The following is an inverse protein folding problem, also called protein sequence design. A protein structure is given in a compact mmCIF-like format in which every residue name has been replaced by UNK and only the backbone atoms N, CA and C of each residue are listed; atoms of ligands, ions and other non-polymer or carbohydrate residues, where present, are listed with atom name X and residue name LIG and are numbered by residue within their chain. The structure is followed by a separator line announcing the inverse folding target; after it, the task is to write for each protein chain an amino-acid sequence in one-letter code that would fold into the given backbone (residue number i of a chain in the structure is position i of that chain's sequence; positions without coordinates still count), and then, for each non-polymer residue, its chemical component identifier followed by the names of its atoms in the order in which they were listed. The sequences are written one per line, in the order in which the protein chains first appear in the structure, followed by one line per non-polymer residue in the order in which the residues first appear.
data_IF_986291767337
#
_entry.id   IF_986291767337
#
_cell.length_a   1.000
_cell.length_b   1.000
_cell.length_c   1.000
_cell.angle_alpha   90.00
_cell.angle_beta   90.00
_cell.angle_gamma   90.00
#
_symmetry.space_group_name_H-M   'P 1'
#
loop_
_entity.id
_entity.type
_entity.pdbx_description
1 polymer ?
#
# COMPACT_ATOMS: atom_id res chain seq x y z
N UNK A 1 4.33 2.44 6.74
CA UNK A 1 3.62 3.81 6.83
C UNK A 1 3.06 4.70 6.37
N UNK A 2 1.47 5.17 6.56
CA UNK A 2 1.41 6.70 5.33
C UNK A 2 1.12 7.62 6.37
N UNK A 3 1.64 8.44 5.62
CA UNK A 3 1.47 10.23 6.48
C UNK A 3 0.60 10.61 5.98
N UNK A 4 -0.96 11.26 6.37
CA UNK A 4 -2.25 11.73 6.02
C UNK A 4 -2.02 12.76 6.86
N UNK A 5 -1.85 13.80 5.93
CA UNK A 5 -1.58 15.30 5.78
C UNK A 5 -3.52 16.29 6.35
N UNK A 6 -4.07 16.77 7.18
CA UNK A 6 -4.77 17.31 6.97
C UNK A 6 -5.13 18.67 7.63
N UNK A 7 -5.52 19.48 6.48
CA UNK A 7 -5.07 20.99 6.80
C UNK A 7 -6.36 21.47 8.17
N UNK A 8 -5.74 22.44 8.61
CA UNK A 8 -6.97 22.97 9.85
C UNK A 8 -7.60 24.18 9.79
N UNK A 9 -6.98 24.77 8.54
CA UNK A 9 -7.92 26.24 8.12
C UNK A 9 -9.48 25.76 8.25
N UNK A 10 -10.41 26.90 8.41
CA UNK A 10 -11.62 26.57 8.63
C UNK A 10 -12.49 26.21 6.94
N UNK A 11 -13.09 25.44 6.75
CA UNK A 11 -13.17 25.45 5.24
C UNK A 11 -12.61 24.47 4.62
N UNK A 12 -11.13 24.61 5.10
CA UNK A 12 -10.15 23.78 4.08
C UNK A 12 -10.50 21.95 5.13
N UNK A 13 -10.40 22.04 6.37
CA UNK A 13 -10.64 20.82 6.81
C UNK A 13 -11.97 20.00 6.30
N UNK A 14 -13.11 21.10 6.47
CA UNK A 14 -14.40 20.39 5.95
C UNK A 14 -14.59 19.89 4.78
N UNK A 15 -13.63 20.63 3.75
CA UNK A 15 -13.59 20.24 2.36
C UNK A 15 -12.78 18.76 2.26
N UNK A 16 -11.64 18.65 3.10
CA UNK A 16 -10.91 17.86 2.54
C UNK A 16 -11.84 16.43 3.56
N UNK A 17 -12.08 16.57 4.86
CA UNK A 17 -13.16 15.47 5.32
C UNK A 17 -14.70 15.10 4.77
N UNK A 18 -15.13 15.97 3.39
CA UNK A 18 -16.41 16.03 3.24
C UNK A 18 -16.34 14.39 2.21
N UNK A 19 -17.59 14.00 1.54
CA UNK A 19 -17.53 12.87 1.12
C UNK A 19 -17.14 12.78 0.13
N UNK A 20 -16.60 13.72 -0.87
CA UNK A 20 -15.52 13.82 -1.95
C UNK A 20 -14.03 14.05 -1.62
N UNK A 21 -14.23 13.82 0.08
CA UNK A 21 -12.42 14.79 0.18
C UNK A 21 -11.51 13.77 0.03
N UNK A 22 -10.72 14.24 -0.59
CA UNK A 22 -9.29 13.52 -0.41
C UNK A 22 -8.69 13.06 0.58
N UNK A 23 -8.66 13.22 2.08
CA UNK A 23 -8.53 13.08 3.48
C UNK A 23 -9.32 11.48 3.32
N UNK A 24 -10.23 11.34 3.45
CA UNK A 24 -11.32 10.46 3.60
C UNK A 24 -10.49 9.05 2.61
N UNK A 25 -10.64 9.58 1.10
CA UNK A 25 -10.43 8.52 -0.07
C UNK A 25 -9.03 8.16 0.08
N UNK A 26 -7.42 9.09 0.81
CA UNK A 26 -6.65 8.09 0.84
C UNK A 26 -6.77 7.48 2.26
N UNK A 27 -7.00 7.95 3.57
CA UNK A 27 -7.24 6.77 4.22
C UNK A 27 -7.88 5.56 3.88
N UNK A 28 -8.78 5.15 3.36
CA UNK A 28 -9.65 4.05 2.45
C UNK A 28 -8.48 3.46 1.82
N UNK A 29 -7.86 4.43 0.93
CA UNK A 29 -6.83 3.45 0.18
C UNK A 29 -5.96 2.90 0.79
N UNK A 30 -4.98 3.56 2.06
CA UNK A 30 -3.95 3.09 2.33
C UNK A 30 -4.09 2.01 3.35
N UNK A 31 -5.48 1.63 3.65
CA UNK A 31 -5.93 0.68 4.57
C UNK A 31 -6.37 -0.63 3.94
N UNK A 32 -6.92 -0.29 2.41
CA UNK A 32 -7.24 -1.53 1.82
C UNK A 32 -6.10 -2.25 1.20
N UNK A 33 -4.93 -1.18 0.92
CA UNK A 33 -3.62 -1.63 0.07
C UNK A 33 -2.75 -2.44 1.65
N UNK A 34 -3.17 -2.71 2.86
CA UNK A 34 -2.79 -3.36 3.88
C UNK A 34 -1.66 -2.70 4.50
N UNK A 35 -1.88 -1.01 4.77
CA UNK A 35 -1.16 -0.02 5.29
C UNK A 35 -1.60 0.02 6.51
N UNK A 36 -0.70 -0.45 7.51
CA UNK A 36 -2.15 -1.00 8.78
C UNK A 36 -1.00 0.07 9.94
N UNK A 37 -0.22 1.02 9.57
CA UNK A 37 0.21 1.91 10.56
C UNK A 37 0.66 3.68 9.74
N UNK A 38 -0.38 4.15 10.63
CA UNK A 38 -0.26 5.60 10.38
C UNK A 38 0.08 6.84 10.96
N UNK A 39 0.41 8.10 10.19
CA UNK A 39 0.53 9.29 11.16
C UNK A 39 -0.33 10.29 10.62
N UNK A 40 -0.83 11.19 11.14
CA UNK A 40 -1.56 11.87 11.29
C UNK A 40 -1.45 13.22 11.22
N UNK A 41 -0.81 14.24 10.22
CA UNK A 41 -0.08 15.88 10.75
C UNK A 41 -1.18 16.56 10.49
N UNK A 42 -1.39 16.91 11.18
CA UNK A 42 -2.78 18.18 11.38
C UNK A 42 -2.03 19.70 11.08
N UNK A 43 -2.24 19.81 9.76
CA UNK A 43 -1.17 20.72 9.16
C UNK A 43 -2.17 22.41 9.18
N UNK A 44 -0.98 23.27 8.91
CA UNK A 44 -1.54 24.91 8.48
C UNK A 44 -1.98 25.13 10.24
N UNK A 45 -1.48 24.76 11.13
CA UNK A 45 -1.71 25.49 12.48
C UNK A 45 -1.66 26.66 12.81
N UNK A 46 -0.34 27.44 11.59
CA UNK A 46 -0.91 28.60 11.97
C UNK A 46 -1.87 29.65 11.51
N UNK A 47 -2.88 29.22 10.55
CA UNK A 47 -4.10 29.68 9.82
C UNK A 47 -5.04 29.22 10.97
N UNK A 48 -5.37 28.45 11.99
CA UNK A 48 -6.19 28.39 12.52
C UNK A 48 -7.35 29.58 13.15
N UNK A 49 -8.49 30.00 13.70
CA UNK A 49 -8.64 30.81 14.19
C UNK A 49 -9.04 30.48 15.44
N UNK A 50 -8.42 31.41 16.73
CA UNK A 50 -7.15 31.88 16.53
C UNK A 50 -6.00 30.85 15.98
N UNK A 51 -4.90 31.84 15.46
CA UNK A 51 -3.33 31.04 15.34
C UNK A 51 -3.73 30.06 16.34
N UNK A 52 -2.76 28.39 16.03
CA UNK A 52 -2.17 27.77 17.03
C UNK A 52 -3.64 27.13 18.37
N UNK A 53 -4.71 27.17 17.56
CA UNK A 53 -5.86 26.79 18.34
C UNK A 53 -6.08 25.75 18.80
N UNK A 54 -5.69 25.18 20.24
CA UNK A 54 -6.15 23.69 20.84
C UNK A 54 -7.24 23.09 20.94
N UNK A 55 -8.48 24.37 20.48
CA UNK A 55 -9.96 23.44 20.45
C UNK A 55 -10.06 22.90 18.82
N UNK A 56 -9.26 23.94 17.88
CA UNK A 56 -9.49 23.85 16.59
C UNK A 56 -9.07 22.20 16.55
N UNK A 57 -7.73 21.82 17.05
CA UNK A 57 -7.26 20.67 17.02
C UNK A 57 -7.95 19.86 17.03
N UNK A 58 -8.13 19.70 19.06
CA UNK A 58 -8.71 18.59 19.37
C UNK A 58 -10.47 18.22 18.24
N UNK A 59 -10.96 19.23 17.91
CA UNK A 59 -12.23 18.82 17.12
C UNK A 59 -11.48 18.13 15.79
N UNK A 60 -10.55 18.31 15.39
CA UNK A 60 -10.01 17.77 13.82
C UNK A 60 -9.69 16.57 14.34
N UNK A 61 -8.87 16.10 15.34
CA UNK A 61 -8.81 14.90 16.49
C UNK A 61 -10.08 14.15 15.99
N UNK A 62 -10.74 14.12 16.87
CA UNK A 62 -12.01 13.85 17.22
C UNK A 62 -13.03 13.46 15.72
N UNK A 63 -12.76 14.12 14.70
CA UNK A 63 -13.72 14.04 13.51
C UNK A 63 -13.20 12.75 12.97
N UNK A 64 -11.45 13.46 12.93
CA UNK A 64 -10.59 12.19 11.81
C UNK A 64 -10.65 10.58 12.72
N UNK A 65 -9.77 10.82 14.24
CA UNK A 65 -10.42 9.95 14.51
C UNK A 65 -11.69 8.71 14.31
N UNK A 66 -12.72 9.32 14.59
CA UNK A 66 -13.78 8.77 14.17
C UNK A 66 -14.19 8.18 12.62
N UNK A 67 -13.63 8.80 11.90
CA UNK A 67 -13.52 8.61 10.53
C UNK A 67 -12.45 7.51 10.30
N UNK A 68 -11.45 7.14 11.22
CA UNK A 68 -10.08 6.40 10.27
C UNK A 68 -10.71 4.95 11.38
N UNK A 69 -11.60 5.19 12.58
CA UNK A 69 -12.10 4.00 13.10
C UNK A 69 -13.32 3.78 12.23
N UNK A 70 -13.84 4.14 11.64
CA UNK A 70 -14.60 3.32 10.74
C UNK A 70 -14.54 2.94 8.88
N UNK A 71 -12.83 3.69 9.14
CA UNK A 71 -12.00 2.90 7.86
C UNK A 71 -11.39 1.34 8.31
N UNK A 72 -11.02 1.30 9.31
CA UNK A 72 -10.56 0.20 10.00
C UNK A 72 -9.57 0.34 10.97
N UNK A 73 -8.62 1.19 11.07
CA UNK A 73 -7.62 1.49 12.31
C UNK A 73 -7.91 1.91 13.59
N UNK A 74 -6.94 1.57 14.43
CA UNK A 74 -7.10 1.54 15.59
C UNK A 74 -6.71 3.04 16.04
N UNK A 75 -7.41 4.44 16.27
CA UNK A 75 -6.82 5.43 16.58
C UNK A 75 -6.17 5.87 18.04
N UNK A 76 -6.00 4.57 18.68
CA UNK A 76 -4.99 4.84 19.81
C UNK A 76 -3.80 4.24 19.10
N UNK A 77 -3.48 3.84 18.03
CA UNK A 77 -2.42 3.64 17.63
C UNK A 77 -1.81 4.20 16.91
N UNK A 78 -2.58 4.97 16.37
CA UNK A 78 -2.19 6.58 15.46
C UNK A 78 -1.66 7.52 16.14
N UNK A 79 -0.40 8.28 15.65
CA UNK A 79 -0.03 9.88 16.05
C UNK A 79 -0.59 11.20 15.46
N UNK A 80 -1.24 11.65 15.98
CA UNK A 80 -1.73 13.07 16.16
C UNK A 80 -0.93 14.01 16.14
N UNK A 81 -0.39 14.96 15.37
CA UNK A 81 0.54 15.63 14.96
C UNK A 81 0.29 17.17 14.83
N UNK A 82 -0.08 18.14 15.68
CA UNK A 82 -0.35 19.62 15.01
C UNK A 82 0.78 20.10 14.41
N UNK A 83 1.41 20.57 13.10
CA UNK A 83 2.17 21.14 12.56
C UNK A 83 2.19 22.34 11.56
N UNK A 84 2.92 23.14 11.60
CA UNK A 84 2.86 23.96 10.33
C UNK A 84 3.95 23.75 9.11
N UNK A 85 3.76 22.88 8.49
CA UNK A 85 4.45 22.65 7.23
C UNK A 85 5.34 23.87 6.86
N UNK A 86 4.93 24.95 6.54
CA UNK A 86 5.20 26.50 6.00
C UNK A 86 6.50 26.77 7.10
N UNK A 87 6.09 27.17 8.58
CA UNK A 87 6.86 27.47 9.72
C UNK A 87 7.77 26.31 10.10
N UNK A 88 7.54 25.50 9.79
CA UNK A 88 8.16 24.26 10.42
C UNK A 88 8.58 23.52 11.71
N UNK A 89 7.22 24.72 12.37
CA UNK A 89 6.31 24.05 13.68
C UNK A 89 5.73 22.36 14.15
N UNK A 90 6.54 21.43 14.89
CA UNK A 90 6.93 20.38 15.32
C UNK A 90 6.66 19.51 14.08
N UNK A 91 7.90 20.12 13.44
CA UNK A 91 8.16 19.28 12.06
C UNK A 91 9.85 18.43 12.25
N UNK A 92 10.64 18.93 12.93
CA UNK A 92 11.81 18.07 13.31
C UNK A 92 11.69 18.68 15.01
N UNK A 93 11.47 20.06 15.44
CA UNK A 93 11.80 20.12 16.95
C UNK A 93 10.28 20.66 17.61
N UNK A 94 10.24 20.69 18.83
CA UNK A 94 8.83 21.37 19.13
C UNK A 94 8.75 22.75 19.46
N UNK A 95 7.82 23.37 18.97
CA UNK A 95 7.10 24.47 19.20
C UNK A 95 6.72 25.16 20.34
N UNK A 96 6.98 26.42 20.19
CA UNK A 96 6.99 27.17 21.49
C UNK A 96 5.23 28.03 21.38
N UNK A 97 5.00 27.81 19.82
CA UNK A 97 3.49 28.76 19.47
C UNK A 97 2.80 27.68 20.51
N UNK A 98 2.80 26.45 20.69
CA UNK A 98 1.79 24.97 20.65
C UNK A 98 2.09 24.95 22.09
N UNK A 99 2.09 25.32 23.29
CA UNK A 99 2.77 25.08 24.85
C UNK A 99 1.45 24.02 25.11
N UNK A 100 0.92 24.18 24.79
CA UNK A 100 -0.88 23.46 25.28
C UNK A 100 -0.26 21.77 24.99
N UNK A 101 0.03 21.86 23.67
CA UNK A 101 0.55 20.12 23.15
C UNK A 101 1.56 19.87 24.08
N UNK A 102 1.00 18.75 24.12
CA UNK A 102 1.77 17.78 25.65
C UNK A 102 2.95 16.59 24.51
N UNK A 103 2.05 16.15 23.16
CA UNK A 103 2.72 15.31 22.81
C UNK A 103 1.82 14.51 21.90
N UNK A 104 2.07 13.67 20.96
CA UNK A 104 1.62 12.34 20.67
C UNK A 104 1.75 11.15 21.80
N UNK A 105 0.61 10.44 21.59
CA UNK A 105 1.06 8.64 22.06
C UNK A 105 0.44 8.03 21.33
N UNK A 106 0.79 7.26 21.68
CA UNK A 106 0.62 5.74 20.90
C UNK A 106 0.61 4.84 21.36
N UNK A 107 -0.72 3.56 21.36
CA UNK A 107 -0.59 1.94 22.17
C UNK A 107 -0.69 1.28 21.18
N UNK A 108 0.58 0.14 20.74
CA UNK A 108 0.52 -0.96 20.02
C UNK A 108 0.80 -2.17 20.82
N UNK A 109 0.32 -2.98 19.16
CA UNK A 109 0.86 -4.22 20.45
C UNK A 109 2.56 -4.60 21.18
N UNK A 110 3.58 -3.78 20.59
CA UNK A 110 4.85 -4.02 21.13
C UNK A 110 5.23 -2.93 22.75
N UNK A 111 3.84 -1.97 22.77
CA UNK A 111 4.21 -0.92 23.52
C UNK A 111 3.32 0.04 23.95
N UNK A 112 3.30 1.47 24.43
CA UNK A 112 3.13 2.51 24.43
C UNK A 112 4.50 3.41 24.26
N UNK A 113 4.36 4.08 23.15
CA UNK A 113 5.05 5.44 23.03
C UNK A 113 5.09 6.35 22.72
N UNK A 114 5.64 7.77 23.36
CA UNK A 114 4.89 8.97 22.67
C UNK A 114 6.49 10.14 22.38
N UNK A 115 5.73 11.05 22.20
CA UNK A 115 6.70 11.90 21.17
C UNK A 115 5.83 13.46 20.69
N UNK A 116 6.47 14.53 20.31
CA UNK A 116 5.91 15.99 19.94
C UNK A 116 5.87 16.02 18.52
N UNK A 117 7.07 15.84 17.90
CA UNK A 117 7.57 15.83 16.37
C UNK A 117 6.85 14.97 15.77
N UNK A 118 6.67 15.57 14.14
CA UNK A 118 6.39 14.81 12.62
C UNK A 118 7.08 13.72 12.54
N UNK A 119 9.17 14.20 13.20
CA UNK A 119 9.83 13.32 13.22
C UNK A 119 9.93 12.00 13.98
N UNK A 120 9.90 12.49 15.37
CA UNK A 120 9.86 11.60 16.45
C UNK A 120 8.80 10.55 16.02
N UNK A 121 8.10 11.10 15.41
CA UNK A 121 6.50 10.22 15.23
C UNK A 121 6.56 9.17 13.62
N UNK A 122 7.59 9.52 13.23
CA UNK A 122 8.41 8.59 11.77
C UNK A 122 9.15 7.69 12.43
N UNK A 123 10.36 8.34 13.55
CA UNK A 123 10.74 7.18 13.90
C UNK A 123 10.26 6.21 15.03
N UNK A 124 9.01 6.56 15.84
CA UNK A 124 8.13 5.21 15.97
C UNK A 124 7.64 4.26 14.86
N UNK A 125 8.03 4.31 14.01
CA UNK A 125 7.09 3.17 13.33
C UNK A 125 7.77 2.10 13.01
N UNK A 126 7.16 1.30 13.76
CA UNK A 126 7.88 -0.20 13.84
C UNK A 126 8.12 -0.83 12.07
N UNK A 127 9.19 -1.32 11.90
CA UNK A 127 9.50 -1.97 10.97
C UNK A 127 8.70 -3.26 10.56
N UNK A 128 8.35 -3.02 9.30
CA UNK A 128 7.46 -4.89 8.59
C UNK A 128 8.35 -5.86 8.93
N UNK A 129 7.47 -6.65 9.17
CA UNK A 129 8.44 -8.01 9.18
C UNK A 129 8.40 -8.67 7.91
N UNK A 130 10.01 -8.07 7.26
CA UNK A 130 10.31 -8.81 6.03
C UNK A 130 9.90 -10.43 6.00
N UNK A 131 9.20 -11.02 4.91
CA UNK A 131 8.99 -12.37 4.81
C UNK A 131 9.61 -13.06 3.94
N UNK A 132 10.76 -13.40 4.78
CA UNK A 132 11.84 -13.91 4.20
C UNK A 132 11.68 -15.63 4.00
N UNK A 133 10.99 -15.87 4.73
CA UNK A 133 10.16 -17.18 5.07
C UNK A 133 9.29 -17.78 4.40
N UNK A 134 8.79 -16.63 3.67
CA UNK A 134 7.71 -17.02 2.40
C UNK A 134 8.66 -17.87 1.33
N UNK A 135 7.57 -18.64 0.61
CA UNK A 135 8.00 -18.50 -0.77
C UNK A 135 8.16 -16.97 -1.79
N UNK A 136 9.27 -17.74 -2.76
CA UNK A 136 10.35 -16.61 -3.12
C UNK A 136 8.69 -16.39 -4.23
N UNK A 137 8.56 -14.72 -4.48
CA UNK A 137 7.70 -13.98 -5.63
C UNK A 137 8.31 -12.51 -5.67
N UNK A 138 8.75 -12.58 -7.14
CA UNK A 138 9.49 -11.49 -7.77
C UNK A 138 8.87 -11.09 -8.83
N UNK A 139 7.96 -10.28 -8.85
CA UNK A 139 7.32 -9.59 -10.42
C UNK A 139 8.90 -8.85 -10.98
N UNK A 140 8.79 -8.58 -12.43
CA UNK A 140 9.20 -8.36 -13.27
C UNK A 140 8.65 -6.78 -13.21
N UNK A 141 9.19 -5.69 -13.57
CA UNK A 141 9.75 -4.54 -13.71
C UNK A 141 10.37 -4.69 -15.27
N UNK A 142 11.09 -5.04 -15.62
CA UNK A 142 12.03 -5.09 -16.79
C UNK A 142 12.35 -5.97 -17.28
N UNK A 143 13.22 -6.41 -18.89
CA UNK A 143 13.81 -7.46 -19.14
C UNK A 143 14.68 -7.11 -19.71
N UNK A 144 16.41 -7.18 -19.27
CA UNK A 144 17.46 -6.85 -20.57
C UNK A 144 17.91 -7.54 -21.36
N UNK A 145 18.45 -7.06 -22.03
CA UNK A 145 19.74 -8.22 -23.01
C UNK A 145 20.96 -7.35 -22.70
N UNK A 146 21.78 -7.62 -21.98
CA UNK A 146 23.12 -7.26 -21.72
C UNK A 146 24.29 -7.95 -22.54
N UNK A 147 25.19 -7.33 -23.50
CA UNK A 147 26.07 -7.88 -24.27
C UNK A 147 27.25 -8.86 -23.21
N UNK A 148 27.38 -9.90 -23.66
CA UNK A 148 28.24 -10.95 -23.10
C UNK A 148 28.05 -11.25 -21.55
N UNK A 149 26.81 -11.07 -20.87
CA UNK A 149 26.22 -11.51 -20.18
C UNK A 149 25.04 -12.46 -20.41
N UNK A 150 23.99 -11.35 -21.45
CA UNK A 150 22.57 -13.03 -21.69
C UNK A 150 21.35 -11.72 -20.94
N UNK A 151 20.38 -12.81 -20.85
CA UNK A 151 18.97 -11.80 -20.75
C UNK A 151 19.24 -11.61 -18.67
N UNK A 152 18.59 -10.33 -18.69
CA UNK A 152 18.66 -10.07 -17.51
C UNK A 152 17.22 -9.18 -16.65
N UNK A 153 16.42 -10.00 -16.32
CA UNK A 153 15.17 -9.27 -15.55
C UNK A 153 15.60 -8.34 -14.23
N UNK A 154 14.67 -7.49 -14.46
CA UNK A 154 14.63 -6.37 -12.88
C UNK A 154 13.55 -6.52 -12.35
N UNK A 155 13.55 -6.64 -10.97
CA UNK A 155 12.49 -6.47 -10.45
C UNK A 155 12.54 -6.46 -8.56
N UNK A 156 11.60 -5.94 -7.69
CA UNK A 156 11.41 -6.19 -7.04
C UNK A 156 11.30 -7.47 -5.64
N UNK A 157 12.19 -8.17 -5.25
CA UNK A 157 11.91 -9.41 -4.21
C UNK A 157 10.33 -9.07 -3.53
N UNK A 158 9.10 -9.81 -3.33
CA UNK A 158 8.15 -9.21 -2.50
C UNK A 158 8.08 -10.64 -1.55
N UNK A 159 8.61 -11.30 -1.87
CA UNK A 159 8.83 -12.31 -0.64
C UNK A 159 9.80 -13.34 -0.67
N UNK A 160 10.11 -14.21 -0.14
CA UNK A 160 11.13 -15.30 -0.09
C UNK A 160 12.25 -14.38 0.11
N UNK A 161 13.60 -15.77 -0.52
CA UNK A 161 15.08 -14.88 -1.05
C UNK A 161 15.18 -15.12 -2.37
N UNK A 162 16.52 -14.69 -3.04
CA UNK A 162 16.61 -14.80 -4.44
C UNK A 162 18.20 -14.62 -4.16
N UNK A 163 18.69 -16.28 -4.65
CA UNK A 163 20.01 -16.58 -4.72
C UNK A 163 20.73 -17.15 -6.06
N UNK A 164 21.88 -16.85 -6.32
CA UNK A 164 22.34 -17.62 -7.51
C UNK A 164 23.01 -19.37 -7.33
N UNK A 165 22.36 -19.69 -8.16
CA UNK A 165 22.03 -21.09 -8.01
C UNK A 165 20.70 -21.98 -7.98
N UNK A 166 19.87 -20.80 -7.94
CA UNK A 166 18.88 -21.53 -7.64
C UNK A 166 17.31 -21.18 -9.21
N UNK A 167 16.92 -22.77 -8.74
CA UNK A 167 16.10 -23.06 -10.57
C UNK A 167 15.00 -22.04 -10.04
N UNK A 168 14.66 -20.56 -11.03
CA UNK A 168 13.34 -20.30 -11.01
C UNK A 168 12.44 -20.56 -11.96
N UNK A 169 11.53 -20.23 -11.71
CA UNK A 169 10.47 -20.70 -12.89
C UNK A 169 9.30 -18.81 -12.46
N UNK A 170 9.08 -18.77 -14.23
CA UNK A 170 8.26 -17.78 -14.82
C UNK A 170 7.20 -18.02 -14.58
N UNK A 171 5.93 -17.31 -13.78
CA UNK A 171 4.32 -17.61 -14.31
C UNK A 171 4.48 -16.19 -15.06
N UNK A 172 3.16 -16.51 -16.21
CA UNK A 172 2.60 -17.53 -16.45
C UNK A 172 3.33 -18.50 -17.44
N UNK A 173 4.03 -18.53 -17.90
CA UNK A 173 4.77 -19.35 -19.03
C UNK A 173 5.48 -20.43 -18.65
N UNK A 174 5.26 -20.98 -17.22
CA UNK A 174 6.19 -22.29 -16.54
C UNK A 174 7.29 -22.57 -17.05
N UNK A 175 7.89 -21.03 -17.70
CA UNK A 175 9.55 -20.99 -17.83
C UNK A 175 10.37 -21.53 -17.24
N UNK A 176 11.33 -22.60 -17.15
CA UNK A 176 12.45 -22.40 -16.19
C UNK A 176 13.56 -22.21 -16.33
N UNK A 177 14.48 -21.51 -15.43
CA UNK A 177 16.14 -21.90 -15.46
C UNK A 177 17.08 -21.40 -14.30
N UNK A 178 18.29 -21.74 -14.47
CA UNK A 178 19.07 -21.10 -13.39
C UNK A 178 19.33 -19.61 -13.27
N UNK A 179 19.47 -18.91 -12.29
CA UNK A 179 19.69 -18.00 -12.15
C UNK A 179 21.44 -18.10 -11.48
N UNK A 180 22.19 -17.02 -12.81
CA UNK A 180 23.21 -17.29 -12.46
C UNK A 180 24.29 -16.27 -11.62
N UNK A 181 23.98 -15.17 -11.17
CA UNK A 181 24.34 -13.83 -10.63
C UNK A 181 22.87 -13.74 -10.26
N UNK A 182 22.99 -12.54 -9.18
CA UNK A 182 22.61 -11.90 -8.72
C UNK A 182 22.96 -9.51 -8.18
N UNK A 183 22.64 -9.29 -8.85
CA UNK A 183 23.11 -7.40 -8.67
C UNK A 183 21.96 -6.82 -8.16
N UNK A 184 22.80 -5.56 -7.00
CA UNK A 184 22.07 -4.83 -6.72
C UNK A 184 23.16 -3.65 -6.94
N UNK A 185 22.80 -2.38 -7.39
CA UNK A 185 23.54 -1.28 -7.71
C UNK A 185 24.97 -1.63 -8.06
N UNK A 186 25.04 -2.32 -9.35
CA UNK A 186 26.13 -2.74 -9.61
C UNK A 186 27.69 -3.72 -8.98
N UNK A 187 26.54 -4.19 -7.34
CA UNK A 187 27.64 -5.17 -7.06
C UNK A 187 26.94 -6.79 -6.75
N UNK A 188 27.69 -7.63 -6.99
CA UNK A 188 27.01 -9.16 -6.97
C UNK A 188 26.32 -9.10 -5.32
N UNK A 189 25.21 -9.62 -5.68
CA UNK A 189 25.10 -10.05 -3.74
C UNK A 189 25.05 -11.72 -3.57
N UNK A 190 25.05 -12.48 -2.74
CA UNK A 190 25.08 -13.76 -2.10
C UNK A 190 23.52 -13.89 -2.02
N UNK A 191 22.67 -13.55 -1.79
CA UNK A 191 21.56 -13.35 -1.72
C UNK A 191 20.56 -12.01 -2.06
N UNK A 192 19.30 -12.25 -2.21
CA UNK A 192 18.34 -10.82 -1.80
C UNK A 192 17.18 -10.93 -1.06
N UNK A 193 16.94 -10.38 -0.89
CA UNK A 193 16.40 -9.82 0.35
C UNK A 193 14.45 -9.83 0.12
N UNK A 194 13.80 -9.52 0.36
CA UNK A 194 12.54 -9.06 0.86
C UNK A 194 12.63 -7.55 0.36
N UNK A 195 12.37 -6.74 -0.42
CA UNK A 195 12.27 -5.05 -0.34
C UNK A 195 13.63 -4.60 -1.41
N UNK A 196 14.01 -5.58 -1.63
CA UNK A 196 15.42 -5.53 -2.48
C UNK A 196 14.83 -5.51 -4.07
N UNK A 197 15.63 -4.37 -4.82
CA UNK A 197 15.49 -3.65 -6.16
C UNK A 197 16.45 -5.04 -6.72
N UNK A 198 16.45 -5.82 -7.51
CA UNK A 198 17.92 -6.50 -7.89
C UNK A 198 17.69 -6.89 -9.48
N UNK A 199 18.78 -6.69 -10.17
CA UNK A 199 18.81 -7.62 -11.76
C UNK A 199 19.73 -9.00 -11.59
N UNK A 200 18.68 -9.75 -12.18
CA UNK A 200 19.68 -11.03 -11.79
C UNK A 200 19.54 -11.67 -13.20
N UNK A 201 20.60 -12.58 -13.33
CA UNK A 201 21.17 -13.35 -14.63
C UNK A 201 20.46 -14.56 -15.03
N UNK A 202 19.82 -15.25 -16.17
CA UNK A 202 19.30 -16.17 -16.25
C UNK A 202 19.78 -17.22 -17.51
N UNK A 203 19.97 -18.49 -17.70
CA UNK A 203 20.69 -18.90 -18.69
C UNK A 203 19.46 -19.39 -19.77
N UNK A 204 19.84 -19.37 -20.72
CA UNK A 204 19.26 -20.01 -22.27
C UNK A 204 17.70 -19.43 -22.18
N UNK A 205 17.22 -18.19 -21.91
CA UNK A 205 16.39 -17.34 -22.15
C UNK A 205 16.39 -16.52 -23.05
N UNK A 206 15.90 -15.88 -23.47
CA UNK A 206 15.27 -14.95 -24.91
C UNK A 206 14.78 -14.00 -24.17
N UNK A 207 14.93 -12.86 -24.02
CA UNK A 207 14.66 -11.59 -23.39
C UNK A 207 12.57 -11.23 -23.96
N UNK A 208 12.63 -12.14 -25.30
CA UNK A 208 11.18 -11.86 -26.04
C UNK A 208 10.32 -13.08 -25.18
N UNK A 209 10.87 -13.84 -24.42
CA UNK A 209 10.21 -15.42 -23.56
C UNK A 209 9.85 -14.44 -22.25
N UNK A 210 10.38 -13.24 -21.81
CA UNK A 210 10.08 -12.71 -20.40
C UNK A 210 9.52 -11.69 -20.61
N UNK A 211 8.68 -10.67 -20.19
CA UNK A 211 8.32 -9.73 -19.80
C UNK A 211 8.08 -9.00 -18.57
N UNK A 212 7.84 -7.59 -18.73
CA UNK A 212 6.81 -6.97 -16.86
C UNK A 212 5.61 -7.44 -16.68
N UNK A 213 5.15 -7.52 -15.84
CA UNK A 213 4.21 -8.32 -15.09
C UNK A 213 4.40 -9.74 -14.82
N UNK A 214 5.38 -10.71 -15.27
CA UNK A 214 5.88 -11.94 -15.32
C UNK A 214 6.19 -11.82 -13.71
N UNK A 215 6.31 -13.31 -13.24
CA UNK A 215 6.58 -13.31 -11.58
C UNK A 215 7.43 -14.71 -11.81
N UNK A 216 8.75 -14.42 -11.37
CA UNK A 216 9.75 -15.01 -10.95
C UNK A 216 9.34 -15.60 -9.80
N UNK A 217 9.61 -17.25 -9.56
CA UNK A 217 9.59 -17.92 -8.40
C UNK A 217 10.50 -18.97 -8.02
N UNK A 218 10.64 -19.32 -6.93
CA UNK A 218 11.44 -20.98 -6.80
C UNK A 218 10.55 -21.83 -7.58
N UNK A 219 11.53 -22.64 -8.30
CA UNK A 219 10.19 -23.91 -9.36
C UNK A 219 10.52 -24.95 -7.86
N UNK A 220 11.05 -25.19 -6.68
CA UNK A 220 10.96 -26.42 -5.79
C UNK A 220 10.25 -25.54 -4.53
N UNK A 221 9.95 -24.90 -4.37
CA UNK A 221 9.25 -24.49 -3.33
C UNK A 221 7.58 -23.17 -3.89
N UNK A 222 6.83 -24.30 -3.88
CA UNK A 222 5.37 -23.31 -4.64
C UNK A 222 5.71 -22.14 -5.42
N UNK A 223 6.32 -22.82 -6.76
CA UNK A 223 5.98 -22.33 -8.01
C UNK A 223 4.55 -21.15 -8.18
N UNK A 224 4.96 -19.89 -8.76
CA UNK A 224 3.72 -19.36 -9.09
C UNK A 224 3.87 -19.40 -10.55
N UNK A 225 1.97 -20.04 -10.36
CA UNK A 225 1.23 -20.10 -12.15
C UNK A 225 0.65 -18.75 -12.39
N UNK A 226 0.20 -18.94 -13.70
CA UNK A 226 -1.13 -18.38 -14.24
C UNK A 226 -2.22 -18.47 -13.51
N UNK A 227 -3.04 -17.63 -13.92
CA UNK A 227 -4.40 -17.74 -12.86
C UNK A 227 -5.64 -17.60 -14.61
N UNK A 228 -6.39 -18.28 -14.49
CA UNK A 228 -7.43 -18.22 -15.47
C UNK A 228 -8.75 -17.58 -14.79
N UNK A 229 -8.77 -17.51 -13.65
CA UNK A 229 -9.69 -16.84 -13.35
C UNK A 229 -9.16 -16.25 -11.32
N UNK A 230 -10.05 -15.39 -11.21
CA UNK A 230 -10.07 -15.37 -9.43
C UNK A 230 -10.77 -14.25 -9.04
N UNK A 231 -11.16 -15.37 -7.37
CA UNK A 231 -12.09 -14.20 -6.67
C UNK A 231 -11.39 -13.29 -5.92
N UNK A 232 -11.78 -11.75 -5.74
CA UNK A 232 -11.46 -10.83 -5.15
C UNK A 232 -12.50 -10.02 -4.57
N UNK A 233 -12.11 -9.56 -3.01
CA UNK A 233 -13.03 -8.75 -2.87
C UNK A 233 -12.93 -6.88 -3.49
N UNK A 234 -13.88 -6.31 -3.97
CA UNK A 234 -13.27 -4.81 -4.71
C UNK A 234 -14.18 -4.05 -4.18
N UNK A 235 -14.09 -2.34 -3.90
CA UNK A 235 -14.73 -2.00 -2.90
C UNK A 235 -14.65 -0.55 -4.44
N UNK A 236 -15.70 -0.31 -4.58
CA UNK A 236 -16.18 0.52 -5.83
C UNK A 236 -16.17 1.98 -5.12
N UNK A 237 -14.63 2.80 -5.63
CA UNK A 237 -14.73 4.23 -4.91
C UNK A 237 -16.06 5.06 -5.87
N UNK A 238 -15.31 6.36 -5.99
CA UNK A 238 -15.67 7.47 -6.65
C UNK A 238 -16.40 7.07 -8.14
N UNK A 239 -17.49 6.41 -8.96
CA UNK A 239 -17.32 6.22 -9.74
C UNK A 239 -18.93 6.65 -10.22
N UNK A 240 -18.84 7.75 -11.29
CA UNK A 240 -20.12 8.02 -11.94
C UNK A 240 -21.32 7.40 -12.33
N UNK A 241 -21.32 5.60 -12.65
CA UNK A 241 -22.14 5.08 -13.13
C UNK A 241 -22.23 3.85 -11.95
N UNK A 242 -22.60 3.08 -12.60
CA UNK A 242 -23.31 1.27 -12.08
C UNK A 242 -22.11 0.38 -12.49
N UNK A 243 -21.33 -0.28 -11.85
CA UNK A 243 -20.60 -1.45 -12.58
C UNK A 243 -21.58 -2.86 -12.33
N UNK A 244 -21.92 -3.71 -13.54
CA UNK A 244 -22.41 -4.75 -14.05
C UNK A 244 -21.35 -5.86 -14.47
N UNK A 245 -21.82 -6.80 -14.14
CA UNK A 245 -21.09 -7.80 -14.75
C UNK A 245 -20.79 -7.94 -16.28
N UNK A 246 -19.51 -8.28 -16.75
CA UNK A 246 -19.29 -8.28 -17.86
C UNK A 246 -18.61 -6.70 -18.08
N UNK A 247 -18.61 -5.71 -16.91
CA UNK A 247 -17.30 -4.66 -16.74
C UNK A 247 -16.13 -5.23 -16.82
N UNK A 248 -15.02 -4.49 -17.99
CA UNK A 248 -14.04 -5.12 -18.46
C UNK A 248 -13.04 -4.10 -18.22
N UNK A 249 -12.13 -3.96 -17.21
CA UNK A 249 -11.15 -2.35 -16.86
C UNK A 249 -10.31 -2.83 -16.34
N UNK A 250 -9.27 -2.09 -16.95
CA UNK A 250 -7.29 -2.50 -16.76
C UNK A 250 -6.98 -2.98 -15.36
N UNK A 251 -6.93 -3.61 -15.09
CA UNK A 251 -6.53 -4.01 -13.55
C UNK A 251 -4.72 -3.81 -13.29
N UNK A 252 -4.63 -2.99 -12.37
CA UNK A 252 -3.22 -2.63 -11.92
C UNK A 252 -2.27 -3.83 -10.51
N UNK A 253 -2.05 -5.07 -11.09
CA UNK A 253 -1.94 -6.19 -9.82
C UNK A 253 0.28 -5.71 -10.07
N UNK A 254 0.54 -6.03 -8.78
CA UNK A 254 2.20 -6.29 -8.96
C UNK A 254 2.59 -4.82 -10.03
N UNK A 255 3.76 -5.72 -10.61
CA UNK A 255 4.08 -4.74 -12.29
C UNK A 255 3.14 -4.98 -13.13
N UNK A 256 1.95 -6.17 -12.94
CA UNK A 256 1.33 -6.38 -14.16
C UNK A 256 -0.20 -5.46 -14.64
N UNK A 257 -0.16 -5.27 -15.41
CA UNK A 257 -1.30 -4.35 -16.41
C UNK A 257 -2.51 -4.99 -17.59
N UNK A 258 -3.20 -5.57 -17.01
CA UNK A 258 -3.98 -6.11 -17.67
C UNK A 258 -5.65 -6.14 -17.67
N UNK A 259 -5.90 -6.42 -18.60
CA UNK A 259 -7.52 -6.14 -18.76
C UNK A 259 -8.57 -7.46 -18.15
N UNK A 260 -8.93 -7.07 -17.11
CA UNK A 260 -9.81 -8.32 -16.24
C UNK A 260 -11.16 -7.92 -16.33
N UNK A 261 -12.14 -9.42 -16.47
CA UNK A 261 -13.53 -8.88 -17.07
C UNK A 261 -14.03 -9.28 -15.59
N UNK A 262 -15.27 -8.44 -14.70
CA UNK A 262 -16.18 -8.96 -13.87
C UNK A 262 -17.11 -9.95 -14.37
N UNK A 263 -17.03 -11.31 -14.07
CA UNK A 263 -17.10 -12.65 -14.80
C UNK A 263 -18.86 -12.61 -14.05
N UNK A 264 -18.25 -12.47 -12.63
CA UNK A 264 -19.71 -12.43 -11.77
C UNK A 264 -19.68 -11.73 -10.34
N UNK A 265 -20.70 -11.27 -9.86
CA UNK A 265 -20.92 -10.44 -9.45
C UNK A 265 -21.76 -11.26 -8.11
N UNK A 266 -20.78 -11.88 -7.04
CA UNK A 266 -21.32 -12.91 -6.25
C UNK A 266 -21.58 -12.41 -5.36
N UNK A 267 -21.39 -11.51 -4.34
CA UNK A 267 -21.87 -10.95 -3.04
C UNK A 267 -21.23 -9.36 -2.84
N UNK A 268 -22.73 -8.82 -1.97
CA UNK A 268 -22.18 -7.60 -1.88
C UNK A 268 -22.16 -7.88 -0.15
N UNK A 269 -21.30 -7.10 0.21
CA UNK A 269 -20.71 -6.94 1.88
C UNK A 269 -20.35 -5.46 2.42
N UNK A 270 -20.40 -5.62 3.51
CA UNK A 270 -20.30 -4.70 4.31
C UNK A 270 -18.60 -4.22 4.62
N UNK A 271 -18.04 -3.54 3.79
CA UNK A 271 -17.07 -3.40 3.46
C UNK A 271 -15.75 -3.30 5.11
N UNK A 272 -16.35 -3.18 6.05
CA UNK A 272 -15.37 -3.48 7.61
C UNK A 272 -15.68 -4.44 7.70
N UNK A 273 -16.71 -5.30 7.72
CA UNK A 273 -16.72 -6.57 8.92
C UNK A 273 -17.19 -7.82 7.59
N UNK A 274 -16.88 -7.44 6.19
CA UNK A 274 -16.91 -8.26 5.35
C UNK A 274 -18.29 -9.31 5.73
N UNK A 275 -19.38 -9.03 6.25
CA UNK A 275 -20.55 -9.92 6.43
C UNK A 275 -21.69 -9.35 4.80
N UNK A 276 -21.64 -10.49 4.76
CA UNK A 276 -22.64 -10.56 2.84
C UNK A 276 -24.20 -9.65 3.26
N UNK A 277 -23.78 -9.19 2.67
CA UNK A 277 -25.73 -7.89 2.89
C UNK A 277 -26.44 -8.17 1.65
N UNK A 278 -26.24 -8.70 0.82
CA UNK A 278 -26.77 -9.12 -0.83
C UNK A 278 -26.20 -10.36 -1.10
N UNK A 279 -27.08 -11.43 -1.96
CA UNK A 279 -26.03 -12.73 -2.60
C UNK A 279 -26.61 -11.91 -3.86
N UNK A 280 -25.91 -12.16 -5.05
CA UNK A 280 -26.02 -12.01 -6.44
C UNK A 280 -26.51 -10.41 -6.73
N UNK A 281 -25.69 -9.39 -6.32
CA UNK A 281 -26.26 -8.19 -7.06
C UNK A 281 -26.14 -7.63 -8.07
N UNK A 282 -27.35 -7.47 -8.90
CA UNK A 282 -27.41 -7.27 -9.75
C UNK A 282 -27.00 -6.07 -10.78
N UNK A 283 -25.87 -5.04 -9.73
CA UNK A 283 -24.89 -4.11 -10.12
C UNK A 283 -24.17 -3.62 -8.95
N UNK A 284 -23.47 -2.66 -8.62
CA UNK A 284 -22.69 -1.88 -8.07
C UNK A 284 -22.53 -0.33 -7.94
N UNK A 285 -22.20 0.36 -7.14
CA UNK A 285 -22.00 1.52 -7.18
C UNK A 285 -21.37 2.21 -6.31
N UNK A 286 -20.74 3.31 -6.20
CA UNK A 286 -19.94 4.19 -5.16
C UNK A 286 -20.09 4.15 -4.18
N UNK A 287 -19.45 3.09 -3.25
CA UNK A 287 -19.48 2.97 -1.71
C UNK A 287 -19.25 1.07 -1.67
N UNK A 288 -20.46 0.38 -2.41
CA UNK A 288 -20.10 -0.59 -2.00
C UNK A 288 -18.97 -1.24 -1.80
N UNK A 289 -18.90 -2.29 -1.51
CA UNK A 289 -17.60 -3.84 -1.45
C UNK A 289 -18.25 -5.18 -1.82
N UNK A 290 -17.80 -6.06 -2.78
CA UNK A 290 -18.46 -6.93 -3.37
C UNK A 290 -17.12 -7.91 -3.64
N UNK A 291 -17.72 -9.04 -3.61
CA UNK A 291 -16.89 -10.11 -3.63
C UNK A 291 -17.35 -10.79 -5.42
N UNK A 292 -16.32 -10.52 -6.01
CA UNK A 292 -16.22 -10.68 -8.02
C UNK A 292 -15.41 -11.78 -7.86
N UNK A 293 -16.06 -12.56 -8.72
CA UNK A 293 -14.79 -13.28 -9.79
C UNK A 293 -14.56 -12.19 -11.06
N UNK A 294 -13.55 -12.51 -11.16
CA UNK A 294 -12.84 -11.99 -12.39
C UNK A 294 -11.89 -12.85 -13.43
N UNK A 295 -12.13 -12.76 -14.62
CA UNK A 295 -11.14 -13.48 -15.64
C UNK A 295 -10.71 -12.45 -16.52
#
# INVERSE_FOLDING_TARGET
CAVLIVASGVGEFEAGISKNGQTREHALLAYTLGVKQMIIGVNKMDTTEPPYSEARFKEICTEVSAYIKKVGYDPKTVAFVPISGWHGDNMLEASDKMSWYKGWETTRKSGSNSGKTLLEALDNIEPPTRPSDKPLRLPLQDVYKIGGIGTVPVGRVETGTMKPGMIVCFAPSGLTTEVKSVEMHHESLPEALPGDNVGFNVKNVSVKELRRGYVASDNKNKPATGCEDFTAQVIIFNHPGQVSAGYTPVLDCHTAHIACRFADLQQKVDRRTGKVTEEAPKSLKSGDAAIIKLS
#
